data_IF_459971959510
#
_entry.id   IF_459971959510
#
_cell.length_a   1.000
_cell.length_b   1.000
_cell.length_c   1.000
_cell.angle_alpha   90.00
_cell.angle_beta   90.00
_cell.angle_gamma   90.00
#
_symmetry.space_group_name_H-M   'P 1'
#
loop_
_entity.id
_entity.type
_entity.pdbx_description
1 polymer ?
#
# COMPACT_ATOMS: atom_id res chain seq x y z
N UNK A 1 -32.76 -10.82 -14.85
CA UNK A 1 -32.12 -10.75 -16.39
C UNK A 1 -30.73 -11.12 -16.39
N UNK A 2 -30.03 -11.86 -16.81
CA UNK A 2 -28.59 -12.52 -17.11
C UNK A 2 -28.05 -11.61 -18.02
N UNK A 3 -27.27 -10.79 -17.19
CA UNK A 3 -26.77 -9.74 -18.14
C UNK A 3 -25.33 -10.46 -18.95
N UNK A 4 -25.16 -10.40 -20.37
CA UNK A 4 -23.80 -10.42 -20.80
C UNK A 4 -23.13 -9.40 -20.95
N UNK A 5 -22.00 -9.48 -19.55
CA UNK A 5 -21.22 -8.94 -19.16
C UNK A 5 -19.77 -8.96 -19.52
N UNK A 6 -19.14 -8.20 -20.14
CA UNK A 6 -17.76 -8.21 -21.45
C UNK A 6 -16.67 -8.71 -19.84
N UNK A 7 -15.56 -9.60 -20.88
CA UNK A 7 -14.74 -10.15 -20.08
C UNK A 7 -14.21 -8.66 -19.03
N UNK A 8 -13.79 -7.65 -19.78
CA UNK A 8 -12.95 -6.70 -18.90
C UNK A 8 -13.82 -5.96 -17.72
N UNK A 9 -15.44 -6.10 -18.32
CA UNK A 9 -16.33 -5.54 -17.03
C UNK A 9 -16.24 -6.35 -16.04
N UNK A 10 -16.35 -7.42 -16.15
CA UNK A 10 -16.24 -8.92 -15.08
C UNK A 10 -15.42 -9.16 -14.39
N UNK A 11 -14.04 -8.34 -15.22
CA UNK A 11 -12.79 -8.30 -14.27
C UNK A 11 -12.65 -7.38 -13.18
N UNK A 12 -13.00 -6.26 -14.15
CA UNK A 12 -12.89 -4.98 -12.97
C UNK A 12 -14.23 -5.33 -11.79
N UNK A 13 -15.47 -5.92 -12.24
CA UNK A 13 -16.32 -6.55 -11.09
C UNK A 13 -15.45 -7.00 -9.97
N UNK A 14 -14.84 -8.30 -10.46
CA UNK A 14 -14.21 -8.92 -9.83
C UNK A 14 -13.29 -8.78 -8.58
N UNK A 15 -12.66 -7.26 -9.45
CA UNK A 15 -11.49 -6.93 -8.36
C UNK A 15 -12.05 -6.35 -7.30
N UNK A 16 -13.03 -5.25 -7.42
CA UNK A 16 -13.95 -4.67 -6.92
C UNK A 16 -14.42 -5.62 -5.35
N UNK A 17 -15.46 -6.75 -5.69
CA UNK A 17 -15.70 -7.70 -4.90
C UNK A 17 -14.68 -8.23 -4.04
N UNK A 18 -13.10 -8.37 -4.63
CA UNK A 18 -12.23 -8.43 -3.72
C UNK A 18 -11.65 -7.92 -2.69
N UNK A 19 -11.63 -6.31 -3.29
CA UNK A 19 -11.18 -5.60 -2.30
C UNK A 19 -12.47 -4.97 -1.22
N UNK A 20 -14.06 -5.14 -1.93
CA UNK A 20 -14.55 -4.56 -0.40
C UNK A 20 -14.75 -6.02 0.57
N UNK A 21 -14.71 -6.95 0.17
CA UNK A 21 -15.15 -8.12 0.71
C UNK A 21 -14.42 -9.34 0.70
N UNK A 22 -13.83 -9.78 2.09
CA UNK A 22 -12.95 -11.46 2.30
C UNK A 22 -14.00 -12.77 1.54
N UNK A 23 -13.51 -12.38 0.45
CA UNK A 23 -13.65 -13.94 -0.06
C UNK A 23 -12.91 -15.07 0.14
N UNK A 24 -13.40 -16.05 0.88
CA UNK A 24 -12.89 -17.62 1.26
C UNK A 24 -12.77 -18.16 0.03
N UNK A 25 -13.81 -18.47 -0.99
CA UNK A 25 -13.84 -19.35 -2.10
C UNK A 25 -14.24 -19.17 -2.92
N UNK A 26 -13.62 -19.65 -4.22
CA UNK A 26 -14.55 -18.98 -5.49
C UNK A 26 -16.11 -19.24 -5.58
N UNK A 27 -16.91 -20.45 -5.03
CA UNK A 27 -17.76 -20.68 -4.60
C UNK A 27 -18.50 -19.05 -4.34
N UNK A 28 -17.83 -18.97 -3.37
CA UNK A 28 -18.92 -17.14 -2.93
C UNK A 28 -18.31 -16.07 -3.88
N UNK A 29 -17.39 -16.13 -4.69
CA UNK A 29 -17.26 -15.27 -5.46
C UNK A 29 -17.86 -15.06 -6.68
N UNK A 30 -18.66 -16.47 -7.12
CA UNK A 30 -19.79 -17.08 -8.16
C UNK A 30 -20.95 -16.67 -7.50
N UNK A 31 -21.30 -16.71 -6.30
CA UNK A 31 -22.54 -16.43 -5.50
C UNK A 31 -22.77 -14.63 -5.49
N UNK A 32 -21.64 -14.26 -5.11
CA UNK A 32 -22.25 -12.00 -5.05
C UNK A 32 -21.80 -11.95 -6.63
N UNK A 33 -21.19 -12.71 -7.57
CA UNK A 33 -21.09 -12.30 -8.98
C UNK A 33 -22.86 -12.16 -9.51
N UNK A 34 -23.51 -13.63 -8.96
CA UNK A 34 -24.76 -14.19 -9.34
C UNK A 34 -25.74 -12.90 -8.97
N UNK A 35 -25.51 -12.39 -7.98
CA UNK A 35 -26.35 -11.27 -7.14
C UNK A 35 -26.46 -10.33 -7.46
N UNK A 36 -25.34 -10.13 -8.16
CA UNK A 36 -25.38 -8.65 -9.84
C UNK A 36 -25.67 -9.37 -10.35
N UNK A 37 -26.27 -10.33 -11.20
CA UNK A 37 -26.48 -10.49 -12.38
C UNK A 37 -25.84 -10.83 -13.14
N UNK A 38 -24.49 -11.30 -12.59
CA UNK A 38 -23.56 -12.23 -13.45
C UNK A 38 -23.64 -13.30 -13.64
N UNK A 39 -23.94 -14.20 -14.05
CA UNK A 39 -23.23 -15.27 -14.02
C UNK A 39 -22.39 -16.04 -15.25
N UNK A 40 -21.24 -16.56 -14.50
CA UNK A 40 -20.16 -17.13 -14.85
C UNK A 40 -20.20 -18.68 -14.35
N UNK A 41 -19.14 -19.47 -15.04
CA UNK A 41 -18.67 -21.11 -14.59
C UNK A 41 -17.58 -20.74 -13.81
N UNK A 42 -17.48 -21.87 -12.56
CA UNK A 42 -16.35 -21.75 -12.36
C UNK A 42 -14.63 -21.99 -12.81
N UNK A 43 -14.93 -22.56 -14.17
CA UNK A 43 -13.43 -22.41 -14.91
C UNK A 43 -13.16 -20.96 -15.69
N UNK A 44 -14.56 -20.28 -15.69
CA UNK A 44 -13.92 -18.74 -16.13
C UNK A 44 -13.46 -17.92 -15.06
N UNK A 45 -14.03 -18.27 -14.06
CA UNK A 45 -13.91 -17.86 -12.77
C UNK A 45 -12.32 -17.71 -12.40
N UNK A 46 -12.06 -19.02 -12.57
CA UNK A 46 -10.58 -19.63 -11.84
C UNK A 46 -9.72 -18.92 -13.41
N UNK A 47 -9.58 -18.22 -14.60
CA UNK A 47 -9.01 -18.39 -15.16
C UNK A 47 -8.85 -16.28 -15.05
N UNK A 48 -10.08 -16.05 -15.02
CA UNK A 48 -10.19 -14.53 -14.80
C UNK A 48 -9.47 -14.12 -13.17
N UNK A 49 -9.36 -14.97 -12.33
CA UNK A 49 -8.27 -14.70 -10.74
C UNK A 49 -7.02 -15.01 -11.73
N UNK A 50 -6.30 -15.79 -11.99
CA UNK A 50 -5.19 -16.62 -12.66
C UNK A 50 -4.76 -15.23 -13.49
N UNK A 51 -5.28 -14.39 -14.63
CA UNK A 51 -4.81 -13.56 -15.35
C UNK A 51 -5.42 -11.98 -14.59
N UNK A 52 -5.94 -11.95 -13.67
CA UNK A 52 -6.02 -11.00 -13.04
C UNK A 52 -4.84 -11.20 -11.55
N UNK A 53 -4.00 -11.93 -11.74
CA UNK A 53 -3.15 -12.45 -10.33
C UNK A 53 -3.39 -12.62 -8.42
N UNK A 54 -5.18 -12.66 -8.81
CA UNK A 54 -5.28 -13.42 -7.53
C UNK A 54 -5.02 -14.31 -6.90
N UNK A 55 -4.45 -14.46 -5.77
CA UNK A 55 -3.90 -15.07 -4.66
C UNK A 55 -4.41 -15.90 -3.34
N UNK A 56 -4.35 -16.78 -2.77
CA UNK A 56 -5.33 -16.95 -1.81
C UNK A 56 -4.16 -16.93 -0.57
N UNK A 57 -4.54 -15.82 0.68
CA UNK A 57 -3.62 -15.66 1.57
C UNK A 57 -4.32 -16.41 2.71
N UNK A 58 -3.23 -16.39 3.76
CA UNK A 58 -3.94 -17.39 5.45
C UNK A 58 -3.06 -16.25 5.82
N UNK A 59 -4.28 -15.39 6.80
CA UNK A 59 -3.69 -14.64 7.80
C UNK A 59 -2.65 -15.54 9.05
N UNK A 60 -2.35 -14.83 9.57
CA UNK A 60 -1.33 -15.00 10.74
C UNK A 60 -1.26 -15.56 11.89
N UNK A 61 -2.86 -14.52 12.29
CA UNK A 61 -4.39 -14.54 13.36
C UNK A 61 -4.19 -15.57 13.55
N UNK A 62 -4.84 -16.53 12.38
CA UNK A 62 -5.61 -17.95 12.55
C UNK A 62 -6.09 -17.63 12.08
N UNK A 63 -7.17 -16.47 11.13
CA UNK A 63 -8.23 -15.97 10.60
C UNK A 63 -8.29 -16.77 8.95
N UNK A 64 -9.51 -17.17 8.39
CA UNK A 64 -10.13 -18.03 7.38
C UNK A 64 -9.26 -17.25 5.84
N UNK A 65 -8.94 -18.36 5.35
CA UNK A 65 -8.30 -18.35 4.11
C UNK A 65 -8.76 -16.96 3.03
N UNK A 66 -8.61 -16.32 2.30
CA UNK A 66 -9.36 -15.44 1.11
C UNK A 66 -8.43 -15.10 0.12
N UNK A 67 -8.72 -14.66 -1.00
CA UNK A 67 -8.74 -14.05 -2.20
C UNK A 67 -8.20 -12.68 -2.46
N UNK A 68 -7.18 -12.11 -2.86
CA UNK A 68 -6.40 -10.82 -3.00
C UNK A 68 -5.96 -10.58 -4.45
N UNK A 69 -5.93 -9.53 -4.95
CA UNK A 69 -5.58 -9.49 -6.39
C UNK A 69 -4.07 -8.56 -6.67
N UNK A 70 -3.59 -7.35 -4.93
CA UNK A 70 -1.83 -7.27 -4.90
C UNK A 70 -1.89 -6.97 -3.82
N UNK A 71 -0.42 -7.15 -3.22
CA UNK A 71 -0.22 -6.84 -2.37
C UNK A 71 -0.88 -6.79 -1.03
N UNK A 72 -1.40 -7.67 -0.44
CA UNK A 72 -2.06 -7.73 0.48
C UNK A 72 -0.98 -7.80 2.01
N UNK A 73 -0.12 -8.08 1.71
CA UNK A 73 1.23 -7.32 2.83
C UNK A 73 0.88 -6.21 2.87
N UNK A 74 0.70 -4.83 1.77
CA UNK A 74 0.88 -3.96 2.10
C UNK A 74 -0.27 -2.99 2.32
N UNK A 75 -1.70 -3.81 1.81
CA UNK A 75 -2.92 -3.43 2.55
C UNK A 75 -3.63 -4.02 3.13
N UNK A 76 -2.84 -5.16 3.91
CA UNK A 76 -3.63 -6.11 5.07
C UNK A 76 -3.03 -4.87 6.24
N UNK A 77 -1.32 -5.34 6.24
CA UNK A 77 -0.94 -4.06 6.70
C UNK A 77 -1.38 -2.83 7.22
N UNK A 78 -1.50 -2.03 5.90
CA UNK A 78 -2.53 -0.73 6.24
C UNK A 78 -3.73 -0.59 7.30
N UNK A 79 -4.38 -2.26 7.31
CA UNK A 79 -5.88 -2.78 8.06
C UNK A 79 -5.52 -2.70 9.49
N UNK A 80 -4.41 -3.25 10.04
CA UNK A 80 -4.29 -3.84 11.30
C UNK A 80 -3.07 -2.99 11.93
N UNK A 81 -2.47 -2.03 11.23
CA UNK A 81 -1.41 -1.44 11.44
C UNK A 81 -1.42 0.19 10.68
N UNK A 82 -1.81 1.37 11.30
CA UNK A 82 -2.28 2.49 10.50
C UNK A 82 -1.41 2.84 9.55
N UNK A 83 -1.23 3.96 8.64
CA UNK A 83 -0.90 4.26 7.83
C UNK A 83 0.61 4.89 8.06
N UNK A 84 0.90 4.96 9.52
CA UNK A 84 1.77 5.11 10.39
C UNK A 84 3.25 4.27 10.22
N UNK A 85 2.33 3.38 10.45
CA UNK A 85 2.67 1.91 10.54
C UNK A 85 3.52 1.43 9.47
N UNK A 86 2.72 1.57 8.15
CA UNK A 86 3.42 1.50 7.01
C UNK A 86 4.46 2.15 7.18
N UNK A 87 4.60 3.45 6.85
CA UNK A 87 5.06 4.74 7.06
C UNK A 87 6.50 3.83 7.62
N UNK A 88 6.55 3.44 8.74
CA UNK A 88 7.70 2.90 9.83
C UNK A 88 8.67 2.17 8.95
N UNK A 89 7.93 1.41 8.96
CA UNK A 89 8.44 -0.22 7.72
C UNK A 89 8.97 0.38 6.76
N UNK A 90 8.87 1.43 5.83
CA UNK A 90 9.18 2.05 4.63
C UNK A 90 10.45 2.61 4.98
N UNK A 91 10.46 3.65 6.31
CA UNK A 91 11.39 3.95 6.70
C UNK A 91 12.52 3.38 7.03
N UNK A 92 12.45 2.22 7.44
CA UNK A 92 13.13 1.10 8.13
C UNK A 92 14.03 0.21 6.81
N UNK A 93 13.03 -0.18 5.99
CA UNK A 93 13.46 -0.69 4.64
C UNK A 93 14.32 0.62 3.59
N UNK A 94 13.97 1.40 3.07
CA UNK A 94 14.59 2.74 2.41
C UNK A 94 15.12 3.32 2.91
N UNK A 95 15.29 3.86 3.71
CA UNK A 95 16.18 4.95 4.06
C UNK A 95 17.71 4.43 4.47
N UNK A 96 18.81 4.63 3.34
CA UNK A 96 19.89 4.13 3.64
C UNK A 96 20.52 4.98 5.06
N UNK A 97 20.61 6.23 4.79
CA UNK A 97 20.70 7.54 5.94
C UNK A 97 20.01 8.92 5.89
N UNK A 98 20.42 9.47 6.98
CA UNK A 98 19.51 10.89 7.45
C UNK A 98 20.69 11.95 7.88
N UNK A 99 20.40 13.54 7.05
CA UNK A 99 21.34 14.33 7.50
C UNK A 99 20.11 15.39 7.60
N UNK A 100 21.05 16.63 8.17
CA UNK A 100 19.85 17.70 8.56
C UNK A 100 20.74 18.96 8.36
N UNK A 101 19.88 20.18 7.54
CA UNK A 101 20.27 21.48 7.72
C UNK A 101 19.22 22.60 8.07
N UNK A 102 19.26 23.65 8.71
CA UNK A 102 18.34 24.22 9.39
C UNK A 102 16.93 23.77 9.52
N UNK A 103 15.90 23.75 8.84
CA UNK A 103 14.21 23.34 9.07
C UNK A 103 14.57 21.83 8.10
N UNK A 104 15.23 21.44 7.61
CA UNK A 104 15.02 20.30 6.64
C UNK A 104 16.12 19.17 6.80
N UNK A 105 14.98 18.30 7.02
CA UNK A 105 15.83 16.59 6.78
C UNK A 105 15.92 15.99 5.81
N UNK A 106 17.15 15.60 5.13
CA UNK A 106 17.92 15.13 4.05
C UNK A 106 17.66 13.11 4.30
N UNK A 107 16.93 12.52 3.32
CA UNK A 107 17.26 11.49 3.49
C UNK A 107 17.46 10.92 2.24
N UNK A 108 18.44 9.74 2.21
CA UNK A 108 18.80 9.44 1.58
C UNK A 108 18.56 7.91 0.91
N UNK A 109 17.99 7.25 -0.29
CA UNK A 109 17.42 5.77 -0.69
C UNK A 109 18.55 5.36 -1.23
N UNK A 110 17.73 3.75 -1.48
CA UNK A 110 18.16 3.28 -2.71
C UNK A 110 17.85 3.68 -4.06
N UNK A 111 18.48 3.91 -4.94
CA UNK A 111 18.10 4.18 -6.36
C UNK A 111 16.81 3.97 -6.61
N UNK A 112 15.98 5.08 -7.17
CA UNK A 112 14.74 5.08 -7.32
C UNK A 112 13.89 4.72 -6.38
N UNK A 113 14.15 4.83 -5.17
CA UNK A 113 13.39 4.49 -4.32
C UNK A 113 12.63 6.20 -3.61
N UNK A 114 12.95 6.82 -3.60
CA UNK A 114 13.15 8.15 -3.51
C UNK A 114 12.00 8.92 -3.48
N UNK A 115 11.21 8.86 -4.66
CA UNK A 115 9.95 9.62 -4.98
C UNK A 115 9.01 8.84 -4.51
N UNK A 116 9.15 7.26 -4.44
CA UNK A 116 7.88 6.10 -3.45
C UNK A 116 8.11 6.35 -2.32
N UNK A 117 9.34 6.83 -1.83
CA UNK A 117 8.82 7.13 0.09
C UNK A 117 8.28 8.37 0.05
N UNK A 118 8.92 9.46 -0.58
CA UNK A 118 8.76 11.02 -0.03
C UNK A 118 7.55 11.02 -0.85
N UNK A 119 6.44 10.39 -1.64
CA UNK A 119 5.24 10.24 -1.88
C UNK A 119 4.03 9.66 -0.94
N UNK A 120 5.01 8.85 0.17
CA UNK A 120 4.28 7.95 0.99
C UNK A 120 3.90 8.94 2.18
N UNK A 121 5.08 9.42 2.97
CA UNK A 121 5.48 10.89 3.58
C UNK A 121 4.19 11.85 3.53
N UNK A 122 3.62 12.17 2.12
CA UNK A 122 2.92 13.03 1.97
C UNK A 122 1.62 12.99 2.13
N UNK A 123 1.89 11.31 1.53
CA UNK A 123 -0.18 11.03 1.83
C UNK A 123 -0.30 10.92 3.69
N UNK A 124 0.75 10.21 4.08
CA UNK A 124 0.49 9.96 5.98
C UNK A 124 -0.24 11.26 6.75
N UNK A 125 0.12 12.61 5.91
CA UNK A 125 0.11 13.61 6.44
C UNK A 125 0.87 14.43 7.90
N UNK A 126 1.98 14.03 8.01
CA UNK A 126 2.50 14.18 9.52
C UNK A 126 2.56 15.48 9.58
N UNK A 127 1.95 16.13 10.85
CA UNK A 127 1.61 17.32 11.32
C UNK A 127 3.40 18.18 11.35
N UNK A 128 3.99 17.54 11.41
CA UNK A 128 5.36 17.87 11.17
C UNK A 128 5.93 18.07 10.52
N UNK A 129 5.57 17.98 9.22
CA UNK A 129 5.67 17.88 7.89
C UNK A 129 5.05 19.10 6.77
N UNK A 130 5.90 19.74 6.14
CA UNK A 130 5.33 20.62 5.18
C UNK A 130 4.80 19.98 3.81
N UNK A 131 6.12 19.39 3.78
CA UNK A 131 6.05 18.47 2.54
C UNK A 131 7.26 17.99 2.11
N UNK A 132 7.60 17.05 1.15
CA UNK A 132 8.64 16.51 0.21
C UNK A 132 8.86 16.78 -1.40
N UNK A 133 10.54 17.19 -1.27
CA UNK A 133 11.38 16.87 -2.63
C UNK A 133 11.80 15.49 -3.12
N UNK A 134 11.50 14.77 -3.76
CA UNK A 134 12.59 13.79 -3.99
C UNK A 134 13.04 14.00 -5.47
N UNK A 135 14.78 13.40 -5.54
CA UNK A 135 15.10 13.14 -6.87
C UNK A 135 14.83 11.18 -7.52
N UNK A 136 15.88 11.15 -7.41
CA UNK A 136 16.41 9.61 -7.34
C UNK A 136 16.61 9.06 -6.01
N UNK A 137 17.41 8.94 -5.32
CA UNK A 137 18.12 8.92 -4.01
C UNK A 137 17.89 9.55 -2.71
N UNK A 138 17.56 10.76 -3.06
CA UNK A 138 17.31 11.74 -2.21
C UNK A 138 16.29 12.65 -1.90
N UNK A 139 15.56 12.74 -0.70
CA UNK A 139 14.40 13.28 -0.29
C UNK A 139 14.81 14.33 0.25
N UNK A 140 14.69 15.56 -0.32
CA UNK A 140 14.32 17.05 1.09
C UNK A 140 13.32 16.87 1.68
N UNK A 141 12.67 16.79 3.18
CA UNK A 141 11.92 16.91 3.70
C UNK A 141 11.62 18.11 4.63
N UNK A 142 10.81 19.13 4.38
CA UNK A 142 11.11 20.45 5.17
C UNK A 142 9.82 20.12 6.53
N UNK A 143 10.64 20.67 7.45
CA UNK A 143 9.97 20.35 8.79
C UNK A 143 9.09 21.99 8.94
N UNK A 144 7.89 21.93 9.32
CA UNK A 144 6.73 22.89 9.88
C UNK A 144 7.78 23.79 11.27
N UNK A 145 7.39 24.70 11.08
CA UNK A 145 7.95 25.89 11.95
C UNK A 145 7.26 25.32 13.32
N UNK A 146 7.81 25.64 14.55
CA UNK A 146 9.09 25.69 14.72
C UNK A 146 10.21 24.86 14.92
N UNK A 147 9.93 23.81 14.27
CA UNK A 147 10.87 22.56 14.28
C UNK A 147 11.76 22.57 13.57
N UNK A 148 12.99 22.15 14.12
CA UNK A 148 14.46 22.51 13.33
C UNK A 148 14.70 20.77 12.11
N UNK A 149 15.33 20.62 11.39
CA UNK A 149 15.26 19.86 10.53
C UNK A 149 16.39 18.12 11.30
N UNK A 150 16.63 18.14 12.43
CA UNK A 150 17.46 17.64 13.32
C UNK A 150 16.76 16.92 14.04
N UNK A 151 15.31 17.82 14.58
CA UNK A 151 14.24 17.07 15.75
C UNK A 151 13.62 16.15 14.84
N UNK A 152 13.42 16.72 13.69
CA UNK A 152 11.95 16.15 12.17
C UNK A 152 13.12 14.27 11.87
N UNK A 153 14.44 14.41 11.93
CA UNK A 153 15.00 13.63 11.54
C UNK A 153 14.93 12.58 12.87
N UNK A 154 15.19 12.72 13.67
CA UNK A 154 15.32 12.12 15.48
C UNK A 154 13.83 11.16 15.27
N UNK A 155 12.71 12.21 15.48
CA UNK A 155 11.70 11.87 15.59
C UNK A 155 10.68 11.24 14.93
N UNK A 156 11.09 10.94 13.29
CA UNK A 156 10.07 10.41 12.45
C UNK A 156 10.92 9.36 11.46
N UNK A 157 12.33 10.26 11.79
CA UNK A 157 13.57 8.88 10.50
C UNK A 157 14.41 8.11 11.28
N UNK A 158 14.61 8.25 12.69
CA UNK A 158 14.68 7.12 13.19
C UNK A 158 16.36 6.50 13.14
N UNK A 159 17.19 7.56 12.43
CA UNK A 159 18.40 6.69 12.16
C UNK A 159 19.53 8.12 12.66
N UNK A 160 20.33 7.99 13.77
CA UNK A 160 21.45 8.72 13.84
C UNK A 160 22.15 9.46 12.24
N UNK A 161 22.43 10.92 12.35
CA UNK A 161 23.26 11.76 11.44
C UNK A 161 24.48 10.96 11.37
N UNK A 162 24.72 10.90 10.47
CA UNK A 162 26.22 10.89 9.77
C UNK A 162 27.03 11.95 10.87
N UNK A 163 28.08 11.67 11.61
CA UNK A 163 28.81 12.60 12.24
C UNK A 163 29.57 13.60 11.51
#
# INVERSE_FOLDING_TARGET
MTQTVSRTARQARILEILVSTRVSSQIQLSELLQDEGIEITQATLSRDLDELGAKKVRPSDGGRAYYTVNSDAEAFDALHTGPREKLRRMIEELVVSVDHSANMAVLRTPPGAAQYLASYIDRVGLEQVVGCIAGDDTIFVLARDPLKGGDLAQQVFGRNTKA
#
